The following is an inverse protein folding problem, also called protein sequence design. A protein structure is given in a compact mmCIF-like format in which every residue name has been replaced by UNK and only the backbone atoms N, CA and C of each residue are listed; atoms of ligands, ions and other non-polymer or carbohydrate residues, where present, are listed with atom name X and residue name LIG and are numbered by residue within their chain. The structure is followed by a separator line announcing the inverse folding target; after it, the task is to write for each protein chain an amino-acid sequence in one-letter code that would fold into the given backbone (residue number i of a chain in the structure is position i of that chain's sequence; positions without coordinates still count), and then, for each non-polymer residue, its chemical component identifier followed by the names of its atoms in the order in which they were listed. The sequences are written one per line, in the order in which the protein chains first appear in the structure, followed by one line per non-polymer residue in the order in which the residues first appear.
data_IF_250501986662
#
_entry.id   IF_250501986662
#
_cell.length_a   1.000
_cell.length_b   1.000
_cell.length_c   1.000
_cell.angle_alpha   90.00
_cell.angle_beta   90.00
_cell.angle_gamma   90.00
#
_symmetry.space_group_name_H-M   'P 1'
#
loop_
_entity.id
_entity.type
_entity.pdbx_description
1 polymer ?
#
# COMPACT_ATOMS: atom_id res chain seq x y z
N UNK A 1 54.47 -25.37 25.84
CA UNK A 1 52.99 -24.56 26.33
C UNK A 1 52.38 -24.64 25.12
N UNK A 2 51.16 -25.59 25.28
CA UNK A 2 50.14 -25.29 24.21
C UNK A 2 49.04 -24.34 24.54
N UNK A 3 48.67 -23.38 24.19
CA UNK A 3 48.25 -22.09 24.14
C UNK A 3 46.23 -22.68 23.70
N UNK A 4 45.37 -23.06 24.47
CA UNK A 4 44.10 -23.73 24.22
C UNK A 4 43.45 -22.27 23.96
N UNK A 5 43.20 -22.01 22.87
CA UNK A 5 41.96 -21.00 22.35
C UNK A 5 40.72 -22.05 22.98
N UNK A 6 40.16 -21.29 23.69
CA UNK A 6 38.93 -21.92 24.52
C UNK A 6 37.93 -20.88 23.31
N UNK A 7 37.40 -22.17 22.63
CA UNK A 7 36.51 -21.57 21.69
C UNK A 7 34.98 -20.75 22.37
N UNK A 8 35.00 -19.27 22.42
CA UNK A 8 33.90 -18.68 22.33
C UNK A 8 33.01 -19.61 21.75
N UNK A 9 31.15 -19.65 22.71
CA UNK A 9 30.13 -19.89 21.74
C UNK A 9 29.46 -19.09 21.02
N UNK A 10 29.89 -19.04 19.69
CA UNK A 10 29.08 -18.13 18.78
C UNK A 10 27.73 -18.49 18.84
N UNK A 11 26.81 -17.90 19.49
CA UNK A 11 25.53 -18.15 19.62
C UNK A 11 24.99 -16.72 19.72
N UNK A 12 23.92 -16.41 18.61
CA UNK A 12 23.69 -15.57 18.01
C UNK A 12 23.81 -15.09 16.67
N UNK A 13 22.88 -16.01 15.91
CA UNK A 13 22.48 -15.31 14.37
C UNK A 13 22.00 -13.86 14.89
N UNK A 14 22.81 -13.30 14.51
CA UNK A 14 22.40 -11.56 14.40
C UNK A 14 21.26 -11.39 13.01
N UNK A 15 19.76 -11.40 13.62
CA UNK A 15 18.93 -11.41 12.17
C UNK A 15 18.82 -10.46 11.23
N UNK A 16 19.83 -9.83 11.46
CA UNK A 16 19.96 -8.06 11.23
C UNK A 16 21.48 -8.12 10.81
N UNK A 17 22.18 -7.90 9.05
CA UNK A 17 22.95 -7.60 8.87
C UNK A 17 23.77 -6.72 8.73
N UNK A 18 22.94 -5.34 8.99
CA UNK A 18 23.45 -4.17 9.13
C UNK A 18 24.15 -3.57 10.36
N UNK A 19 23.72 -4.26 11.09
CA UNK A 19 23.59 -3.52 12.17
C UNK A 19 24.35 -3.94 13.58
N UNK A 20 25.74 -3.33 14.05
CA UNK A 20 26.85 -3.34 14.33
C UNK A 20 26.74 -3.27 16.29
N UNK A 21 25.71 -3.32 16.76
CA UNK A 21 25.58 -3.17 18.12
C UNK A 21 24.12 -3.67 19.15
N UNK A 22 24.50 -3.37 20.11
CA UNK A 22 23.19 -4.59 21.30
C UNK A 22 21.91 -3.17 20.64
N UNK A 23 21.61 -2.19 20.80
CA UNK A 23 20.94 -0.70 20.56
C UNK A 23 20.10 -1.27 19.25
N UNK A 24 21.02 -1.78 17.97
CA UNK A 24 20.51 -1.92 16.82
C UNK A 24 19.56 -3.00 16.78
N UNK A 25 20.08 -3.77 17.85
CA UNK A 25 19.52 -5.06 17.32
C UNK A 25 18.30 -5.09 17.65
N UNK A 26 17.59 -4.64 19.17
CA UNK A 26 16.90 -4.09 19.72
C UNK A 26 15.72 -3.57 18.46
N UNK A 27 16.28 -2.29 17.86
CA UNK A 27 15.83 -1.59 16.68
C UNK A 27 15.00 -2.79 15.56
N UNK A 28 15.83 -3.41 15.24
CA UNK A 28 15.68 -4.29 13.87
C UNK A 28 14.67 -5.25 14.50
N UNK A 29 14.33 -5.82 15.58
CA UNK A 29 13.26 -6.63 16.32
C UNK A 29 12.05 -6.07 16.85
N UNK A 30 12.19 -4.81 16.87
CA UNK A 30 10.81 -3.82 16.77
C UNK A 30 10.48 -3.56 15.53
N UNK A 31 11.01 -3.23 14.66
CA UNK A 31 10.37 -2.74 12.81
C UNK A 31 10.11 -4.22 12.49
N UNK A 32 10.75 -5.41 12.61
CA UNK A 32 10.05 -6.57 12.06
C UNK A 32 9.02 -7.17 12.79
N UNK A 33 8.97 -6.49 14.28
CA UNK A 33 7.46 -7.05 14.78
C UNK A 33 6.41 -6.19 14.78
N UNK A 34 6.68 -5.19 14.06
CA UNK A 34 5.72 -4.06 13.60
C UNK A 34 4.99 -4.16 12.07
N UNK A 35 6.06 -5.05 11.60
CA UNK A 35 5.69 -5.27 9.91
C UNK A 35 4.71 -6.28 10.34
N UNK A 36 5.51 -7.46 10.91
CA UNK A 36 4.45 -8.88 10.70
C UNK A 36 3.52 -8.57 11.58
N UNK A 37 2.98 -7.53 12.64
CA UNK A 37 2.01 -7.31 13.25
C UNK A 37 1.02 -6.80 11.87
N UNK A 38 1.60 -5.49 11.29
CA UNK A 38 0.75 -4.91 10.54
C UNK A 38 0.04 -5.96 9.17
N UNK A 39 1.24 -6.64 8.62
CA UNK A 39 0.54 -7.51 7.68
C UNK A 39 -0.11 -8.61 8.05
N UNK A 40 -0.05 -9.26 9.18
CA UNK A 40 -1.37 -10.06 9.92
C UNK A 40 -2.42 -9.48 10.05
N UNK A 41 -2.70 -8.32 10.19
CA UNK A 41 -3.95 -7.47 10.17
C UNK A 41 -4.22 -7.08 8.94
N UNK A 42 -3.32 -6.75 7.77
CA UNK A 42 -3.43 -6.66 6.42
C UNK A 42 -3.95 -7.97 5.89
N UNK A 43 -3.56 -8.63 6.03
CA UNK A 43 -4.17 -9.99 5.70
C UNK A 43 -5.52 -10.47 6.64
N UNK A 44 -5.75 -10.28 7.29
CA UNK A 44 -7.25 -10.37 8.02
C UNK A 44 -8.21 -9.42 7.33
N UNK A 45 -7.80 -8.61 6.94
CA UNK A 45 -8.71 -7.54 5.85
C UNK A 45 -8.93 -8.20 4.46
N UNK A 46 -7.83 -8.55 3.87
CA UNK A 46 -7.82 -9.09 2.32
C UNK A 46 -8.61 -10.35 2.62
N UNK A 47 -8.46 -11.28 3.47
CA UNK A 47 -9.60 -12.23 3.61
C UNK A 47 -11.08 -12.33 3.56
N UNK A 48 -11.08 -11.21 4.63
CA UNK A 48 -12.38 -10.82 4.65
C UNK A 48 -13.35 -10.05 3.61
N UNK A 49 -12.95 -8.70 3.17
CA UNK A 49 -12.64 -8.19 1.45
C UNK A 49 -13.54 -9.39 0.50
N UNK A 50 -12.19 -10.32 0.20
CA UNK A 50 -12.85 -11.37 -0.67
C UNK A 50 -13.53 -12.03 -0.22
N UNK A 51 -14.14 -12.74 0.81
CA UNK A 51 -15.30 -13.24 1.37
C UNK A 51 -16.45 -12.39 0.95
N UNK A 52 -16.77 -11.14 1.73
CA UNK A 52 -17.63 -10.10 1.24
C UNK A 52 -18.05 -10.37 -0.17
N UNK A 53 -16.43 -9.75 -1.07
CA UNK A 53 -16.80 -9.89 -2.21
C UNK A 53 -17.48 -10.86 -2.81
N UNK A 54 -17.15 -12.39 -2.32
CA UNK A 54 -17.99 -13.55 -2.68
C UNK A 54 -19.13 -13.61 -2.28
N UNK A 55 -19.30 -13.27 -1.15
CA UNK A 55 -20.92 -13.61 -0.28
C UNK A 55 -21.84 -12.70 -1.41
N UNK A 56 -21.42 -11.72 -1.51
CA UNK A 56 -22.66 -10.57 -2.35
C UNK A 56 -22.37 -10.68 -3.77
N UNK A 57 -21.44 -11.78 -4.27
CA UNK A 57 -21.54 -12.06 -5.83
C UNK A 57 -21.38 -10.62 -6.64
N UNK A 58 -20.48 -9.73 -5.92
CA UNK A 58 -20.53 -8.25 -6.98
C UNK A 58 -19.04 -8.53 -7.58
N UNK A 59 -18.98 -8.92 -8.74
CA UNK A 59 -18.08 -9.23 -9.73
C UNK A 59 -18.80 -8.18 -11.45
N UNK A 60 -19.61 -7.91 -11.07
CA UNK A 60 -19.84 -7.78 -12.75
C UNK A 60 -19.69 -6.40 -13.55
N UNK A 61 -19.58 -5.06 -12.37
CA UNK A 61 -18.41 -3.61 -12.50
C UNK A 61 -17.64 -4.05 -12.84
N UNK A 62 -17.08 -3.12 -13.81
CA UNK A 62 -15.45 -3.13 -14.13
C UNK A 62 -14.68 -2.89 -12.65
N UNK A 63 -14.87 -1.84 -11.68
CA UNK A 63 -14.63 -0.91 -10.84
C UNK A 63 -14.43 -2.04 -9.63
N UNK A 64 -15.55 -3.32 -9.42
CA UNK A 64 -15.17 -4.12 -8.56
C UNK A 64 -14.23 -5.27 -8.79
N UNK A 65 -14.09 -5.63 -10.60
CA UNK A 65 -13.33 -6.15 -10.46
C UNK A 65 -11.98 -5.89 -10.44
N UNK A 66 -11.36 -4.47 -10.55
CA UNK A 66 -10.48 -3.84 -10.32
C UNK A 66 -9.83 -4.17 -8.35
N UNK A 67 -11.08 -3.76 -7.82
CA UNK A 67 -11.08 -3.92 -6.27
C UNK A 67 -10.66 -5.32 -5.86
N UNK A 68 -11.04 -6.16 -6.61
CA UNK A 68 -10.88 -7.82 -6.48
C UNK A 68 -9.20 -7.98 -6.63
N UNK A 69 -9.22 -7.22 -7.95
CA UNK A 69 -7.45 -7.99 -8.27
C UNK A 69 -6.56 -6.64 -7.05
N UNK A 70 -6.71 -5.54 -7.11
CA UNK A 70 -5.99 -4.62 -5.96
C UNK A 70 -5.96 -5.69 -4.56
N UNK A 71 -7.17 -6.47 -4.21
CA UNK A 71 -6.83 -7.04 -3.05
C UNK A 71 -6.61 -8.51 -2.98
N UNK A 72 -6.54 -9.13 -4.02
CA UNK A 72 -5.56 -10.07 -4.65
C UNK A 72 -3.91 -9.60 -4.46
N UNK A 73 -4.07 -8.73 -4.86
CA UNK A 73 -2.69 -8.29 -5.08
C UNK A 73 -1.78 -7.97 -3.59
N UNK A 74 -2.88 -7.37 -2.54
CA UNK A 74 -2.42 -7.19 -1.36
C UNK A 74 -2.73 -8.30 -0.19
N UNK A 75 -3.49 -9.22 -0.70
CA UNK A 75 -3.13 -10.49 -0.03
C UNK A 75 -1.79 -11.19 -0.10
N UNK A 76 -1.17 -11.33 -1.39
CA UNK A 76 -0.17 -11.82 -1.62
C UNK A 76 1.62 -11.01 -1.34
N UNK A 77 1.18 -9.77 -1.14
CA UNK A 77 1.97 -8.82 -0.33
C UNK A 77 2.11 -9.04 0.57
N UNK A 78 1.13 -9.57 1.70
CA UNK A 78 0.58 -9.59 3.00
C UNK A 78 0.74 -11.07 3.37
N UNK A 79 0.80 -11.94 2.86
CA UNK A 79 1.49 -13.34 2.90
C UNK A 79 3.34 -13.34 3.05
N UNK A 80 3.85 -12.69 2.19
CA UNK A 80 5.19 -12.37 2.12
C UNK A 80 6.13 -11.79 3.06
N UNK A 81 5.42 -10.65 3.92
CA UNK A 81 5.51 -10.29 5.12
C UNK A 81 5.36 -11.20 6.34
N UNK A 82 4.28 -11.93 6.25
CA UNK A 82 4.18 -12.65 7.41
C UNK A 82 5.21 -14.19 7.70
N UNK A 83 5.25 -14.66 6.18
CA UNK A 83 6.48 -15.88 5.73
C UNK A 83 7.49 -15.43 6.73
N UNK A 84 7.94 -14.45 7.26
CA UNK A 84 9.11 -14.13 7.87
C UNK A 84 10.81 -13.94 7.09
N UNK A 85 11.14 -13.43 7.73
CA UNK A 85 12.79 -12.69 7.32
C UNK A 85 13.95 -13.93 7.69
N UNK A 86 13.76 -15.41 7.80
CA UNK A 86 14.62 -15.87 8.93
C UNK A 86 15.80 -16.43 8.00
N UNK A 87 15.95 -16.23 6.78
CA UNK A 87 17.07 -16.48 5.46
C UNK A 87 18.12 -15.51 5.31
N UNK A 88 18.78 -15.50 6.09
CA UNK A 88 20.02 -15.04 5.80
C UNK A 88 20.79 -15.50 4.26
N UNK A 89 21.47 -14.89 3.39
CA UNK A 89 22.03 -14.93 2.21
C UNK A 89 21.21 -16.37 1.92
N UNK A 90 20.35 -16.14 0.47
CA UNK A 90 20.58 -17.09 -0.80
C UNK A 90 19.37 -16.98 -1.17
N UNK A 91 18.80 -17.70 -2.23
CA UNK A 91 18.00 -17.98 -3.50
C UNK A 91 16.52 -17.62 -2.57
N UNK A 92 15.96 -18.08 -1.54
CA UNK A 92 14.82 -17.44 -0.80
C UNK A 92 14.53 -16.00 -0.42
N UNK A 93 15.76 -15.11 0.13
CA UNK A 93 15.89 -13.72 0.27
C UNK A 93 15.67 -12.97 -1.30
N UNK A 94 16.55 -13.47 -2.05
CA UNK A 94 16.46 -12.70 -3.64
C UNK A 94 14.57 -13.31 -3.69
N UNK A 95 13.97 -14.42 -3.65
CA UNK A 95 13.12 -14.61 -4.01
C UNK A 95 11.74 -14.10 -3.77
N UNK A 96 12.06 -13.88 -2.08
CA UNK A 96 11.07 -12.78 -1.37
C UNK A 96 11.21 -11.62 -1.68
N UNK A 97 12.46 -11.04 -2.08
CA UNK A 97 12.37 -9.30 -2.65
C UNK A 97 11.74 -9.05 -3.80
N UNK A 98 12.21 -10.02 -4.48
CA UNK A 98 11.27 -9.85 -5.87
C UNK A 98 9.80 -9.94 -5.67
N UNK A 99 9.11 -10.89 -4.77
CA UNK A 99 8.15 -11.22 -4.48
C UNK A 99 6.97 -10.07 -4.26
N UNK A 100 8.40 -9.47 -2.84
CA UNK A 100 7.36 -8.25 -2.61
C UNK A 100 7.67 -7.10 -3.71
N UNK A 101 8.59 -6.92 -4.16
CA UNK A 101 8.52 -5.93 -5.19
C UNK A 101 7.72 -6.11 -6.21
N UNK A 102 7.65 -7.02 -6.74
CA UNK A 102 6.25 -7.81 -7.82
C UNK A 102 4.77 -7.24 -7.25
N UNK A 103 4.62 -7.48 -5.92
CA UNK A 103 2.89 -7.13 -5.45
C UNK A 103 2.93 -5.89 -4.99
N UNK A 104 3.85 -5.41 -4.21
CA UNK A 104 4.01 -4.08 -3.97
C UNK A 104 3.84 -2.67 -4.97
N UNK A 105 4.41 -3.24 -6.43
CA UNK A 105 3.78 -2.58 -7.37
C UNK A 105 2.67 -2.89 -7.95
N UNK A 106 2.10 -4.23 -8.12
CA UNK A 106 1.14 -4.20 -8.66
C UNK A 106 0.12 -3.84 -8.00
N UNK A 107 -0.15 -3.65 -6.42
CA UNK A 107 -1.11 -2.81 -5.50
C UNK A 107 -1.44 -1.23 -6.07
N UNK A 108 -0.03 -0.60 -6.26
CA UNK A 108 0.00 0.30 -6.30
C UNK A 108 -0.32 0.91 -7.79
N UNK A 109 -0.11 -0.22 -8.85
CA UNK A 109 -0.62 0.15 -10.28
C UNK A 109 -1.87 0.04 -10.52
N UNK A 110 -2.87 -0.80 -9.46
CA UNK A 110 -3.70 -0.90 -9.42
C UNK A 110 -4.46 0.22 -8.57
N UNK A 111 -4.53 0.62 -7.49
CA UNK A 111 -5.01 2.13 -6.99
C UNK A 111 -4.33 3.22 -7.86
N UNK A 112 -3.45 3.38 -8.85
CA UNK A 112 -3.23 4.43 -9.93
C UNK A 112 -4.74 3.70 -10.91
N UNK A 113 -4.97 3.12 -11.21
CA UNK A 113 -6.12 2.31 -12.27
C UNK A 113 -7.16 3.10 -11.99
N UNK A 114 -7.59 2.16 -11.14
CA UNK A 114 -8.66 2.48 -10.24
C UNK A 114 -8.90 4.58 -10.18
N UNK A 115 -7.81 5.18 -9.52
CA UNK A 115 -7.92 6.55 -9.91
C UNK A 115 -8.30 7.02 -10.97
N UNK A 116 -7.62 6.72 -11.53
CA UNK A 116 -7.69 7.09 -13.29
C UNK A 116 -9.27 6.29 -14.24
N UNK A 117 -9.57 5.37 -13.86
CA UNK A 117 -10.92 4.94 -13.88
C UNK A 117 -11.62 5.65 -13.52
N UNK A 118 -11.66 6.07 -11.89
CA UNK A 118 -12.83 7.11 -11.81
C UNK A 118 -12.77 8.70 -12.57
N UNK A 119 -11.74 8.97 -12.38
CA UNK A 119 -11.32 10.41 -12.98
C UNK A 119 -11.84 10.19 -14.30
N UNK A 120 -11.69 9.03 -15.37
CA UNK A 120 -12.53 9.33 -16.87
C UNK A 120 -13.79 8.88 -16.68
N UNK A 121 -14.64 8.36 -15.90
CA UNK A 121 -15.84 8.20 -15.42
C UNK A 121 -16.44 9.30 -14.72
N UNK A 122 -16.15 10.29 -13.92
CA UNK A 122 -16.62 11.68 -13.18
C UNK A 122 -16.13 12.29 -14.15
N UNK A 123 -15.26 12.90 -14.70
CA UNK A 123 -14.59 13.75 -15.13
C UNK A 123 -14.81 13.89 -16.26
N UNK A 124 -14.63 13.09 -17.38
CA UNK A 124 -14.22 13.15 -18.85
C UNK A 124 -15.94 11.99 -19.29
N UNK A 125 -17.03 11.59 -18.08
CA UNK A 125 -18.14 10.87 -18.69
C UNK A 125 -17.82 9.80 -19.49
N UNK A 126 -16.73 9.47 -20.03
CA UNK A 126 -16.62 8.41 -20.87
C UNK A 126 -16.70 6.99 -19.71
N UNK A 127 -17.37 5.66 -20.91
CA UNK A 127 -17.35 4.40 -20.36
C UNK A 127 -16.34 3.29 -20.51
N UNK A 128 -15.47 3.19 -19.24
CA UNK A 128 -14.35 2.70 -19.24
C UNK A 128 -14.63 1.00 -19.39
N UNK A 129 -15.94 0.17 -19.42
CA UNK A 129 -16.01 -1.30 -19.68
C UNK A 129 -15.30 -2.07 -20.35
N UNK A 130 -14.98 -1.76 -21.79
CA UNK A 130 -13.88 -1.65 -22.53
C UNK A 130 -12.58 -2.13 -22.39
N UNK A 131 -12.03 -1.38 -21.28
CA UNK A 131 -10.69 -1.09 -21.14
C UNK A 131 -10.15 -1.99 -20.17
N UNK A 132 -10.91 -3.14 -19.45
CA UNK A 132 -10.39 -4.40 -18.75
C UNK A 132 -9.49 -4.88 -18.90
N UNK A 133 -9.18 -5.25 -20.20
CA UNK A 133 -7.61 -5.93 -20.86
C UNK A 133 -6.35 -5.52 -20.44
N UNK A 134 -6.41 -3.71 -21.01
CA UNK A 134 -5.55 -3.37 -20.78
C UNK A 134 -5.22 -2.44 -19.36
N UNK A 135 -6.41 -2.79 -18.22
CA UNK A 135 -6.13 -2.46 -17.20
C UNK A 135 -5.42 -3.59 -16.74
N UNK A 136 -5.69 -5.01 -16.82
CA UNK A 136 -5.45 -6.23 -15.89
C UNK A 136 -3.29 -6.47 -16.82
N UNK A 137 -3.32 -5.84 -18.20
CA UNK A 137 -2.07 -5.99 -19.15
C UNK A 137 -1.30 -4.67 -18.30
N UNK A 138 -1.33 -3.92 -17.78
CA UNK A 138 -0.50 -2.82 -17.37
C UNK A 138 -0.63 -3.12 -15.60
N UNK A 139 -1.52 -3.03 -14.85
CA UNK A 139 -1.25 -3.75 -13.54
C UNK A 139 -0.66 -4.70 -13.32
N UNK A 140 -0.36 -5.89 -14.14
CA UNK A 140 0.28 -6.97 -13.69
C UNK A 140 1.35 -7.24 -14.72
N UNK A 141 1.71 -6.71 -15.84
CA UNK A 141 2.82 -6.55 -16.98
C UNK A 141 4.02 -5.54 -16.79
N UNK A 142 3.72 -4.30 -16.08
CA UNK A 142 4.70 -3.29 -15.65
C UNK A 142 4.83 -3.74 -14.37
N UNK A 143 4.79 -3.87 -13.38
CA UNK A 143 5.21 -4.44 -12.13
C UNK A 143 6.12 -5.54 -12.32
N UNK A 144 5.58 -6.71 -13.13
CA UNK A 144 6.54 -7.75 -13.42
C UNK A 144 7.65 -7.57 -14.30
N UNK A 145 7.74 -6.42 -14.79
CA UNK A 145 9.00 -5.68 -15.88
C UNK A 145 10.23 -5.04 -14.88
N UNK A 146 9.43 -4.45 -14.31
CA UNK A 146 9.88 -3.38 -12.79
C UNK A 146 10.55 -4.49 -12.03
N UNK A 147 10.31 -5.62 -11.53
CA UNK A 147 10.51 -6.30 -10.71
C UNK A 147 11.79 -7.29 -11.06
N UNK A 148 11.64 -7.74 -12.11
CA UNK A 148 12.59 -8.12 -12.95
C UNK A 148 13.98 -7.29 -13.23
N UNK A 149 13.96 -6.46 -13.20
CA UNK A 149 15.02 -5.67 -13.64
C UNK A 149 16.09 -5.88 -12.56
N UNK A 150 16.35 -5.50 -11.53
CA UNK A 150 16.88 -5.95 -10.07
C UNK A 150 17.23 -7.28 -10.34
N UNK A 151 16.38 -7.74 -10.51
CA UNK A 151 16.40 -9.73 -10.72
C UNK A 151 17.80 -10.13 -11.44
N UNK A 152 17.56 -9.77 -12.98
CA UNK A 152 18.86 -10.43 -13.74
C UNK A 152 20.09 -8.77 -13.34
N UNK A 153 19.99 -8.09 -12.68
CA UNK A 153 21.55 -7.54 -12.43
C UNK A 153 21.97 -8.04 -11.25
N UNK A 154 21.02 -9.07 -10.11
CA UNK A 154 21.30 -9.55 -9.06
C UNK A 154 21.56 -8.95 -8.05
N UNK A 155 20.88 -7.87 -7.85
CA UNK A 155 21.25 -6.81 -6.81
C UNK A 155 19.88 -6.75 -5.70
N UNK A 156 19.24 -8.14 -5.60
CA UNK A 156 18.12 -8.50 -4.94
C UNK A 156 18.94 -9.05 -3.46
N UNK A 157 18.88 -8.99 -2.29
CA UNK A 157 19.84 -9.60 -1.52
C UNK A 157 19.28 -8.39 0.31
N UNK A 158 20.22 -9.07 0.99
CA UNK A 158 19.58 -8.64 2.59
C UNK A 158 19.83 -6.86 2.98
N UNK A 159 18.71 -6.46 3.44
CA UNK A 159 19.17 -4.85 2.97
C UNK A 159 18.42 -4.31 4.57
N UNK A 160 19.06 -4.21 5.82
CA UNK A 160 19.38 -3.96 6.78
C UNK A 160 18.49 -5.35 7.67
N UNK A 161 16.67 -5.20 7.79
CA UNK A 161 16.12 -6.00 8.48
C UNK A 161 15.26 -6.61 7.82
N UNK A 162 15.10 -7.03 6.36
CA UNK A 162 15.03 -7.55 5.43
C UNK A 162 15.62 -8.24 4.16
N UNK A 163 14.73 -8.84 3.10
CA UNK A 163 15.19 -8.35 1.57
C UNK A 163 14.64 -8.04 0.90
N UNK A 164 15.40 -6.99 0.32
CA UNK A 164 15.42 -5.91 -0.90
C UNK A 164 16.08 -5.58 -1.97
N UNK A 165 16.64 -4.57 -2.46
CA UNK A 165 17.51 -4.03 -3.01
C UNK A 165 18.97 -3.92 -2.54
N UNK A 166 19.76 -4.26 -2.20
CA UNK A 166 20.79 -4.04 -1.64
C UNK A 166 21.26 -2.83 -1.54
N UNK A 167 22.33 -2.44 0.07
CA UNK A 167 23.16 -0.98 0.21
C UNK A 167 23.93 -0.79 -0.96
N UNK A 168 24.53 -1.76 -1.40
CA UNK A 168 25.72 -1.33 -2.41
C UNK A 168 24.67 -0.67 -3.62
N UNK A 169 23.58 -0.49 -4.14
CA UNK A 169 22.90 -0.01 -5.24
C UNK A 169 21.70 0.66 -5.09
N UNK A 170 22.35 1.55 -4.39
CA UNK A 170 21.09 2.86 -3.89
C UNK A 170 20.58 3.77 -5.38
N UNK A 171 21.04 3.96 -6.09
CA UNK A 171 20.89 4.12 -7.57
C UNK A 171 19.64 3.19 -7.60
N UNK A 172 19.57 1.88 -8.32
CA UNK A 172 18.41 1.41 -8.55
C UNK A 172 17.58 1.16 -7.38
N UNK A 173 17.24 1.62 -6.27
CA UNK A 173 16.38 1.69 -5.09
C UNK A 173 15.61 3.26 -5.55
N UNK A 174 16.80 3.73 -6.12
CA UNK A 174 15.83 5.39 -6.03
C UNK A 174 14.96 5.89 -7.76
N UNK A 175 15.84 4.77 -8.80
CA UNK A 175 15.55 4.76 -10.05
C UNK A 175 14.00 3.68 -10.23
N UNK A 176 14.05 2.57 -9.60
CA UNK A 176 13.13 1.61 -9.54
C UNK A 176 11.80 1.93 -8.50
N UNK A 177 12.32 2.46 -7.16
CA UNK A 177 11.15 2.33 -6.46
C UNK A 177 10.89 4.26 -5.95
N UNK A 178 11.63 4.54 -5.42
CA UNK A 178 11.41 6.34 -4.50
C UNK A 178 10.87 6.85 -5.95
N UNK A 179 11.40 7.02 -7.06
CA UNK A 179 11.22 8.14 -8.40
C UNK A 179 9.93 7.84 -9.01
N UNK A 180 9.64 6.67 -9.78
CA UNK A 180 8.65 6.27 -9.97
C UNK A 180 6.85 6.33 -9.11
N UNK A 181 7.71 5.92 -7.60
CA UNK A 181 6.56 6.32 -6.55
C UNK A 181 5.95 7.26 -6.31
N UNK A 182 7.01 8.49 -6.24
CA UNK A 182 6.62 9.97 -6.02
C UNK A 182 6.30 10.94 -6.91
N UNK A 183 6.24 9.81 -8.33
CA UNK A 183 5.90 10.16 -9.37
C UNK A 183 4.10 10.22 -9.63
N UNK A 184 3.79 8.51 -9.11
CA UNK A 184 2.24 8.11 -8.71
C UNK A 184 1.89 8.89 -8.29
N UNK A 185 1.85 8.96 -7.16
CA UNK A 185 1.34 10.07 -6.13
C UNK A 185 1.53 11.24 -6.29
N UNK A 186 1.82 11.73 -7.00
CA UNK A 186 1.82 13.29 -7.48
C UNK A 186 0.77 13.70 -8.26
N UNK A 187 0.70 12.52 -9.27
CA UNK A 187 -0.46 12.21 -10.75
C UNK A 187 -1.74 11.58 -10.05
N UNK A 188 -1.68 11.06 -8.71
CA UNK A 188 -2.84 10.69 -8.10
C UNK A 188 -3.45 12.14 -7.12
N UNK A 189 -2.51 12.11 -6.54
CA UNK A 189 -3.24 14.19 -6.09
C UNK A 189 -4.21 15.06 -7.00
N UNK A 190 -3.25 15.00 -8.30
CA UNK A 190 -3.38 15.49 -9.34
C UNK A 190 -5.08 15.29 -9.48
N UNK A 191 -5.03 13.75 -9.79
CA UNK A 191 -6.26 13.64 -10.28
C UNK A 191 -7.80 13.31 -9.10
N UNK A 192 -7.21 13.16 -7.94
CA UNK A 192 -8.09 13.60 -7.23
C UNK A 192 -8.45 15.04 -6.88
N UNK A 193 -7.82 16.24 -6.98
CA UNK A 193 -8.11 17.29 -6.90
C UNK A 193 -8.93 17.69 -7.96
N UNK A 194 -8.83 17.44 -9.43
CA UNK A 194 -9.63 17.19 -10.78
C UNK A 194 -10.89 16.91 -9.80
N UNK A 195 -10.79 15.35 -9.80
CA UNK A 195 -12.04 14.94 -9.46
C UNK A 195 -13.38 15.85 -8.41
N UNK A 196 -12.44 16.44 -7.38
CA UNK A 196 -13.18 16.87 -6.16
C UNK A 196 -13.88 18.54 -6.94
N UNK A 197 -13.09 18.80 -7.73
CA UNK A 197 -13.16 20.17 -8.20
C UNK A 197 -14.33 19.96 -9.18
N UNK A 198 -14.20 18.70 -9.94
CA UNK A 198 -15.72 18.73 -11.12
C UNK A 198 -17.02 17.93 -10.41
N UNK A 199 -16.99 17.50 -9.28
CA UNK A 199 -17.82 16.72 -8.22
C UNK A 199 -18.38 18.11 -7.52
N UNK A 200 -17.42 18.85 -6.99
CA UNK A 200 -18.10 20.35 -6.41
C UNK A 200 -18.92 21.07 -7.36
N UNK A 201 -17.78 21.51 -8.60
CA UNK A 201 -19.33 22.02 -9.18
C UNK A 201 -20.42 21.70 -9.75
N UNK A 202 -20.58 20.81 -10.05
CA UNK A 202 -21.65 19.91 -10.42
C UNK A 202 -22.30 19.83 -9.44
N UNK A 203 -22.06 19.51 -8.23
CA UNK A 203 -23.18 19.97 -6.84
C UNK A 203 -23.33 21.15 -7.06
N UNK A 204 -23.10 22.15 -7.06
CA UNK A 204 -23.49 23.31 -7.34
C UNK A 204 -24.49 23.67 -7.90
N UNK A 205 -24.32 22.93 -9.15
CA UNK A 205 -25.06 23.86 -10.55
C UNK A 205 -26.42 22.96 -10.16
N UNK A 206 -26.43 21.72 -9.57
CA UNK A 206 -27.67 20.36 -8.75
C UNK A 206 -28.38 21.21 -7.75
N UNK A 207 -27.70 22.16 -6.84
CA UNK A 207 -28.06 22.76 -6.12
C UNK A 207 -28.71 23.98 -5.55
N UNK A 208 -28.62 24.85 -6.66
CA UNK A 208 -29.35 26.09 -6.95
C UNK A 208 -31.10 26.37 -6.27
N UNK A 209 -31.85 25.18 -5.52
CA UNK A 209 -32.53 24.81 -4.74
C UNK A 209 -32.67 24.46 -3.35
N UNK A 210 -31.25 23.59 -2.74
CA UNK A 210 -31.23 23.15 -1.78
C UNK A 210 -29.41 23.65 -1.40
N UNK A 211 -29.87 23.89 0.41
CA UNK A 211 -28.42 23.95 1.02
C UNK A 211 -27.22 23.14 0.81
N UNK A 212 -26.47 24.04 0.11
CA UNK A 212 -24.95 23.22 -0.17
C UNK A 212 -24.44 22.79 1.06
N UNK A 213 -24.29 23.80 1.97
CA UNK A 213 -23.67 23.57 3.10
C UNK A 213 -23.72 21.65 3.85
N UNK A 214 -25.04 21.49 3.95
CA UNK A 214 -24.85 20.40 4.79
C UNK A 214 -24.39 18.98 3.65
N UNK A 215 -24.46 19.04 2.41
CA UNK A 215 -24.18 17.75 1.74
C UNK A 215 -22.30 18.18 1.43
N UNK A 216 -21.64 19.41 1.58
CA UNK A 216 -20.49 19.46 1.40
C UNK A 216 -19.72 18.94 2.78
N UNK A 217 -20.36 19.06 3.95
CA UNK A 217 -20.47 18.35 5.06
C UNK A 217 -20.04 16.90 5.01
N UNK A 218 -20.92 16.26 4.20
CA UNK A 218 -20.79 14.64 4.16
C UNK A 218 -20.19 14.18 3.09
N UNK A 219 -19.67 14.92 1.83
CA UNK A 219 -18.39 14.48 0.96
C UNK A 219 -17.31 14.35 1.06
N UNK A 220 -17.03 15.91 2.59
CA UNK A 220 -15.61 16.07 2.89
C UNK A 220 -15.73 14.68 3.98
N UNK A 221 -16.51 14.23 5.02
CA UNK A 221 -16.43 13.69 6.19
C UNK A 221 -16.21 12.17 4.98
N UNK A 222 -16.94 12.06 4.07
CA UNK A 222 -16.60 10.64 3.52
C UNK A 222 -15.32 10.03 2.23
N UNK A 223 -14.68 11.74 2.27
CA UNK A 223 -13.52 11.54 1.55
C UNK A 223 -12.30 11.49 2.78
N UNK A 224 -12.34 11.94 3.79
CA UNK A 224 -11.72 12.16 5.43
C UNK A 224 -11.73 10.36 5.98
N UNK A 225 -12.91 10.55 5.99
CA UNK A 225 -13.13 8.10 6.41
C UNK A 225 -12.90 7.03 5.32
N UNK A 226 -12.38 7.96 4.20
CA UNK A 226 -11.51 6.95 2.94
C UNK A 226 -9.93 7.16 3.07
N UNK A 227 -9.86 8.77 3.01
CA UNK A 227 -8.43 9.30 3.62
C UNK A 227 -7.77 8.40 5.12
N UNK A 228 -8.24 7.99 6.45
CA UNK A 228 -8.16 7.90 7.29
C UNK A 228 -8.26 6.14 7.15
N UNK A 229 -9.03 5.48 6.37
CA UNK A 229 -8.28 4.17 6.02
C UNK A 229 -7.68 3.76 5.04
N UNK A 230 -7.07 4.34 4.28
CA UNK A 230 -5.90 4.62 3.18
C UNK A 230 -4.52 4.67 4.03
N UNK A 231 -4.88 5.55 5.05
CA UNK A 231 -3.20 6.76 6.11
C UNK A 231 -3.08 5.60 6.66
N UNK A 232 -4.35 4.79 7.75
CA UNK A 232 -4.31 4.06 9.05
C UNK A 232 -3.51 2.98 9.23
N UNK A 233 -2.01 2.61 8.51
CA UNK A 233 -1.01 2.42 8.86
C UNK A 233 -0.17 2.43 9.74
N UNK A 234 -0.78 3.45 10.59
CA UNK A 234 1.08 4.09 11.09
C UNK A 234 0.71 5.49 12.08
N UNK A 235 -0.04 5.07 13.19
CA UNK A 235 -0.09 6.35 13.94
C UNK A 235 -1.08 5.33 15.36
N UNK A 236 -0.20 4.99 16.06
CA UNK A 236 -1.26 4.65 17.33
C UNK A 236 -1.51 6.04 18.28
N UNK A 237 -2.68 6.65 18.56
CA UNK A 237 -2.98 7.80 19.39
C UNK A 237 -3.39 9.13 19.34
N UNK A 238 -4.59 8.91 18.20
CA UNK A 238 -5.41 10.32 17.64
C UNK A 238 -6.68 10.09 17.25
N UNK A 239 -7.15 10.36 18.48
CA UNK A 239 -9.05 10.16 18.97
C UNK A 239 -9.62 10.91 17.78
N UNK A 240 -10.36 10.67 16.56
CA UNK A 240 -11.61 11.55 16.22
C UNK A 240 -12.66 11.67 16.79
N UNK A 241 -12.31 12.98 17.86
CA UNK A 241 -13.41 13.31 18.29
C UNK A 241 -14.63 13.71 17.56
N UNK A 242 -15.61 13.19 17.46
CA UNK A 242 -16.59 13.95 16.92
C UNK A 242 -17.35 15.05 17.93
N UNK A 243 -17.29 16.43 17.70
CA UNK A 243 -17.77 17.26 18.21
C UNK A 243 -19.32 17.33 17.90
N UNK A 244 -19.97 16.88 18.62
CA UNK A 244 -21.63 16.99 19.14
C UNK A 244 -22.12 18.19 19.35
N UNK A 245 -22.13 19.37 18.20
CA UNK A 245 -23.07 20.75 18.26
C UNK A 245 -24.23 20.45 18.32
N UNK A 246 -24.53 20.20 19.81
CA UNK A 246 -25.73 20.23 20.76
C UNK A 246 -27.14 21.49 19.63
N UNK A 247 -28.44 21.58 19.32
CA UNK A 247 -29.28 22.07 18.83
C UNK A 247 -29.51 22.96 20.25
N UNK A 248 -29.17 24.86 19.87
CA UNK A 248 -29.61 25.02 21.03
C UNK A 248 -31.11 25.74 20.81
N UNK A 249 -31.62 25.24 21.80
CA UNK A 249 -33.16 25.92 22.29
C UNK A 249 -33.19 27.41 21.95
N UNK A 250 -34.51 27.56 20.91
CA UNK A 250 -34.76 28.98 20.73
C UNK A 250 -36.17 28.87 21.77
N UNK A 251 -36.01 29.70 23.01
CA UNK A 251 -37.56 29.68 23.56
C UNK A 251 -37.55 31.42 23.50
N UNK A 252 -38.85 31.73 23.36
CA UNK A 252 -39.64 33.31 23.09
C UNK A 252 -39.38 33.72 21.84
#
# INVERSE_FOLDING_TARGET
MENKDIGQPSNGSSRCTSFNSDSDDYRCVVILTVKRATATFSLIGCVFMLFVIWLLRRYHSLAQKMILSLTVAALFDSIAYVMGEDHQEGGLCTFQAWWLMYFDWSALAWVCLITLNLYLNLVKEMRTDHYEIPYHGLAWGVPLLMSCLPLFGGYYGPAGAWCWITDSHVAWRFGIWYVPLFTLIFLMICCYARIIYVANKRMQSWFGTFNPERERRKVRAGLFHFWCLGAGAGVPGGGCGGSQLVPGSRAA
#
